data_IF_023791271844
#
_entry.id   IF_023791271844
#
_cell.length_a   1.000
_cell.length_b   1.000
_cell.length_c   1.000
_cell.angle_alpha   90.00
_cell.angle_beta   90.00
_cell.angle_gamma   90.00
#
_symmetry.space_group_name_H-M   'P 1'
#
loop_
_entity.id
_entity.type
_entity.pdbx_description
1 polymer ?
#
# COMPACT_ATOMS: atom_id res chain seq x y z
N UNK A 1 10.85 -0.03 40.09
CA UNK A 1 9.86 -0.52 39.28
C UNK A 1 9.68 0.06 38.16
N UNK A 2 10.31 -0.59 36.72
CA UNK A 2 10.67 -0.48 35.85
C UNK A 2 9.79 -0.35 34.75
N UNK A 3 9.41 1.16 34.21
CA UNK A 3 8.33 1.61 33.69
C UNK A 3 7.88 0.39 32.67
N UNK A 4 6.39 0.79 32.38
CA UNK A 4 5.93 -0.43 31.52
C UNK A 4 6.09 0.38 29.93
N UNK A 5 7.20 -0.29 28.95
CA UNK A 5 7.53 -0.12 27.80
C UNK A 5 6.09 -0.41 27.30
N UNK A 6 5.17 0.31 26.56
CA UNK A 6 4.36 0.36 25.51
C UNK A 6 4.18 1.86 24.71
N UNK A 7 3.77 1.53 23.86
CA UNK A 7 3.16 0.47 23.30
C UNK A 7 3.08 1.15 21.52
N UNK A 8 2.41 0.04 20.70
CA UNK A 8 2.51 0.62 19.04
C UNK A 8 1.99 1.91 18.60
N UNK A 9 3.04 2.54 18.34
CA UNK A 9 2.65 3.76 17.47
C UNK A 9 2.81 4.27 16.09
N UNK A 10 1.67 5.43 15.95
CA UNK A 10 2.01 6.03 14.46
C UNK A 10 3.09 6.59 14.24
N UNK A 11 3.39 6.41 13.59
CA UNK A 11 4.65 7.25 12.56
C UNK A 11 4.32 8.08 11.19
N UNK A 12 3.14 8.03 10.90
CA UNK A 12 2.41 8.44 9.46
C UNK A 12 1.06 7.92 9.08
N UNK A 13 0.30 8.54 8.91
CA UNK A 13 -1.21 8.67 8.29
C UNK A 13 -1.54 9.57 7.14
N UNK A 14 -1.99 8.89 6.21
CA UNK A 14 -2.42 9.54 5.14
C UNK A 14 -4.31 9.82 4.85
N UNK A 15 -4.45 11.04 5.02
CA UNK A 15 -6.08 11.30 5.68
C UNK A 15 -6.63 12.76 4.79
N UNK A 16 -5.49 13.25 3.71
CA UNK A 16 -5.79 14.48 3.36
C UNK A 16 -6.97 14.32 2.11
N UNK A 17 -7.38 13.17 1.63
CA UNK A 17 -8.24 13.15 0.60
C UNK A 17 -8.96 11.76 0.39
N UNK A 18 -9.41 11.57 1.42
CA UNK A 18 -10.43 10.25 2.11
C UNK A 18 -11.33 9.78 1.06
N UNK A 19 -12.05 10.77 0.09
CA UNK A 19 -12.84 10.37 -0.86
C UNK A 19 -12.46 10.02 -2.27
N UNK A 20 -10.87 10.17 -2.27
CA UNK A 20 -10.68 10.38 -3.94
C UNK A 20 -9.42 8.86 -3.65
N UNK A 21 -8.35 9.03 -2.63
CA UNK A 21 -7.13 8.40 -2.84
C UNK A 21 -7.02 7.79 -1.72
N UNK A 22 -5.66 7.03 -2.04
CA UNK A 22 -5.23 5.66 -1.09
C UNK A 22 -5.06 6.08 0.46
N UNK A 23 -6.44 5.97 1.45
CA UNK A 23 -5.78 6.29 3.17
C UNK A 23 -5.25 4.89 3.80
N UNK A 24 -4.34 5.39 4.25
CA UNK A 24 -3.22 4.92 4.40
C UNK A 24 -2.54 5.24 6.22
N UNK A 25 -2.14 4.34 7.45
CA UNK A 25 -1.05 4.58 8.35
C UNK A 25 0.17 3.53 8.45
N UNK A 26 1.21 4.18 8.85
CA UNK A 26 2.27 3.59 9.00
C UNK A 26 2.34 3.02 10.74
N UNK A 27 2.60 2.23 11.56
CA UNK A 27 2.55 1.71 12.92
C UNK A 27 3.53 1.13 13.02
N UNK A 28 4.63 1.63 14.01
CA UNK A 28 5.81 0.99 14.91
C UNK A 28 5.61 0.38 15.84
N UNK A 29 5.56 -1.04 15.96
CA UNK A 29 4.94 -1.93 16.99
C UNK A 29 7.08 -2.26 17.52
N UNK A 30 7.33 -1.93 18.36
CA UNK A 30 8.31 -2.35 19.17
C UNK A 30 8.39 -3.55 19.90
N UNK A 31 7.37 -4.20 20.42
CA UNK A 31 7.29 -5.38 21.02
C UNK A 31 6.96 -6.12 20.21
N UNK A 32 7.01 -6.77 19.10
CA UNK A 32 6.96 -7.51 18.19
C UNK A 32 7.86 -7.08 17.45
N UNK A 33 8.52 -6.09 16.84
CA UNK A 33 9.20 -5.66 16.11
C UNK A 33 8.83 -5.41 14.71
N UNK A 34 7.78 -5.19 14.82
CA UNK A 34 6.90 -4.57 13.35
C UNK A 34 6.92 -3.44 12.77
N UNK A 35 7.25 -2.97 11.71
CA UNK A 35 6.75 -1.78 11.17
C UNK A 35 5.10 -1.98 10.34
N UNK A 36 4.19 -1.39 10.19
CA UNK A 36 2.58 -2.12 9.85
C UNK A 36 2.28 -1.04 9.07
N UNK A 37 1.79 -1.25 8.19
CA UNK A 37 0.92 -0.55 6.97
C UNK A 37 -0.63 -1.05 6.97
N UNK A 38 -1.44 -0.15 7.67
CA UNK A 38 -2.61 -0.42 7.41
C UNK A 38 -3.28 0.64 6.52
N UNK A 39 -3.91 -0.20 4.85
CA UNK A 39 -4.68 0.38 4.50
C UNK A 39 -6.31 0.46 4.49
N UNK A 40 -6.78 1.67 4.03
CA UNK A 40 -8.41 1.73 4.45
C UNK A 40 -9.38 0.86 3.26
N UNK A 41 -10.11 -0.22 3.44
CA UNK A 41 -11.10 -0.63 2.66
C UNK A 41 -11.63 0.56 1.86
N UNK A 42 -12.81 0.47 1.07
CA UNK A 42 -13.65 1.14 0.14
C UNK A 42 -14.50 1.43 1.26
N UNK A 43 -15.26 2.81 1.37
CA UNK A 43 -16.19 3.02 2.17
C UNK A 43 -17.58 2.80 2.00
N UNK A 44 -18.00 2.02 2.48
CA UNK A 44 -19.59 1.88 2.38
C UNK A 44 -20.06 2.62 3.22
N UNK A 45 -20.93 3.99 2.79
CA UNK A 45 -21.91 4.47 3.48
C UNK A 45 -22.98 3.74 4.00
N UNK A 46 -23.65 3.30 4.62
CA UNK A 46 -24.19 2.62 5.19
C UNK A 46 -25.89 3.03 4.83
N UNK A 47 -26.18 3.03 3.31
CA UNK A 47 -27.00 3.69 2.63
C UNK A 47 -26.89 4.01 0.92
N UNK A 48 -25.63 3.53 0.23
CA UNK A 48 -25.31 3.88 -0.84
C UNK A 48 -24.81 2.44 -1.60
N UNK A 49 -25.59 1.99 -1.86
CA UNK A 49 -25.47 0.82 -2.83
C UNK A 49 -24.40 1.05 -4.48
N UNK A 50 -24.54 2.28 -4.47
CA UNK A 50 -23.42 2.79 -5.54
C UNK A 50 -22.59 2.67 -5.56
N UNK A 51 -21.38 3.36 -4.63
CA UNK A 51 -20.26 2.91 -4.24
C UNK A 51 -19.90 1.00 -4.17
N UNK A 52 -19.76 0.29 -3.96
CA UNK A 52 -20.03 -0.52 -4.05
C UNK A 52 -20.45 -1.63 -4.94
N UNK A 53 -21.39 -0.75 -6.07
CA UNK A 53 -21.47 -1.31 -7.36
C UNK A 53 -20.34 -1.00 -8.57
N UNK A 54 -19.86 0.51 -7.85
CA UNK A 54 -18.98 1.25 -8.66
C UNK A 54 -17.53 0.14 -8.78
N UNK A 55 -17.39 -0.06 -7.25
CA UNK A 55 -15.89 -0.77 -6.87
C UNK A 55 -15.90 -2.55 -7.38
N UNK A 56 -17.00 -2.99 -7.11
CA UNK A 56 -17.56 -4.15 -7.87
C UNK A 56 -17.53 -3.97 -9.57
N UNK A 57 -17.84 -3.17 -10.13
CA UNK A 57 -17.67 -2.95 -11.51
C UNK A 57 -16.71 -2.84 -11.88
N UNK A 58 -15.70 -1.97 -11.17
CA UNK A 58 -13.92 -1.81 -11.37
C UNK A 58 -13.53 -2.59 -11.15
N UNK A 59 -13.79 -3.72 -10.32
CA UNK A 59 -13.24 -4.98 -9.79
C UNK A 59 -13.90 -6.55 -11.11
N UNK A 60 -14.95 -5.63 -12.29
CA UNK A 60 -14.90 -6.69 -13.29
C UNK A 60 -13.86 -6.28 -14.45
N UNK A 61 -12.86 -7.22 -13.80
CA UNK A 61 -11.77 -7.82 -14.96
C UNK A 61 -11.45 -6.89 -16.01
N UNK A 62 -11.06 -5.64 -15.67
CA UNK A 62 -9.61 -5.30 -16.84
C UNK A 62 -8.65 -5.41 -15.94
N UNK A 63 -7.45 -6.46 -16.77
CA UNK A 63 -6.48 -6.14 -16.25
C UNK A 63 -5.26 -5.33 -16.93
N UNK A 64 -4.32 -4.84 -16.39
CA UNK A 64 -3.18 -4.08 -16.74
C UNK A 64 -2.17 -5.13 -16.41
N UNK A 65 -1.38 -4.93 -17.35
CA UNK A 65 -0.12 -5.35 -17.75
C UNK A 65 1.34 -4.58 -17.28
N UNK A 66 2.12 -4.98 -16.06
CA UNK A 66 2.81 -4.42 -16.04
C UNK A 66 4.01 -5.13 -15.84
N UNK A 67 5.59 -4.77 -16.34
CA UNK A 67 6.34 -5.22 -16.42
C UNK A 67 7.24 -6.44 -15.23
N UNK A 68 8.02 -7.38 -15.44
CA UNK A 68 8.42 -8.03 -14.16
C UNK A 68 9.47 -7.06 -13.95
N UNK A 69 10.01 -6.73 -12.29
CA UNK A 69 11.18 -5.87 -12.16
C UNK A 69 12.27 -6.82 -12.44
N UNK A 70 13.07 -6.25 -12.50
CA UNK A 70 14.33 -6.54 -12.94
C UNK A 70 14.85 -7.77 -11.18
N UNK A 71 14.84 -7.31 -10.10
CA UNK A 71 14.73 -7.85 -9.33
C UNK A 71 14.03 -9.47 -9.00
N UNK A 72 13.33 -9.59 -10.34
CA UNK A 72 12.44 -10.87 -10.53
C UNK A 72 12.75 -11.77 -11.75
N UNK A 73 13.54 -10.57 -12.58
CA UNK A 73 14.00 -11.48 -13.96
C UNK A 73 14.84 -12.43 -14.08
N UNK A 74 14.24 -13.71 -14.68
CA UNK A 74 14.98 -15.05 -14.56
C UNK A 74 14.44 -15.86 -13.83
N UNK A 75 13.68 -15.15 -12.79
CA UNK A 75 12.88 -16.34 -11.82
C UNK A 75 12.01 -16.63 -11.79
N UNK A 76 10.86 -16.21 -12.41
CA UNK A 76 9.78 -17.09 -12.90
C UNK A 76 10.32 -18.28 -14.12
N UNK A 77 9.62 -19.75 -13.81
CA UNK A 77 9.65 -20.41 -14.93
C UNK A 77 9.20 -20.26 -16.41
N UNK A 78 9.23 -20.27 -17.18
CA UNK A 78 9.13 -20.38 -18.92
C UNK A 78 9.45 -18.61 -18.92
N UNK A 79 10.14 -17.51 -18.21
CA UNK A 79 10.59 -16.67 -19.27
C UNK A 79 9.38 -15.28 -19.37
N UNK A 80 8.91 -15.50 -18.27
CA UNK A 80 7.56 -14.83 -17.54
C UNK A 80 8.01 -12.90 -17.64
N UNK A 81 7.90 -12.27 -18.94
CA UNK A 81 8.21 -10.73 -18.85
C UNK A 81 7.32 -9.86 -17.82
N UNK A 82 6.44 -10.14 -17.52
CA UNK A 82 5.05 -9.42 -17.38
C UNK A 82 3.88 -9.96 -16.20
N UNK A 83 3.52 -8.98 -15.34
CA UNK A 83 2.30 -10.05 -14.70
C UNK A 83 1.05 -8.75 -14.83
N UNK A 84 -0.19 -9.69 -14.63
CA UNK A 84 -1.24 -8.77 -15.06
C UNK A 84 -1.65 -8.68 -13.43
N UNK A 85 -2.13 -7.15 -13.41
CA UNK A 85 -2.61 -6.85 -12.24
C UNK A 85 -4.16 -6.54 -12.98
N UNK A 86 -4.74 -6.21 -11.17
CA UNK A 86 -6.53 -5.53 -11.83
C UNK A 86 -6.13 -4.47 -11.93
N UNK A 87 -6.69 -3.64 -12.91
CA UNK A 87 -6.43 -2.23 -13.20
C UNK A 87 -7.02 -1.34 -11.95
N UNK A 88 -8.03 -1.54 -11.81
CA UNK A 88 -8.64 -0.44 -10.65
C UNK A 88 -7.42 -0.59 -9.50
N UNK A 89 -7.01 -1.77 -8.68
CA UNK A 89 -6.27 -1.50 -7.87
C UNK A 89 -4.90 -1.09 -8.05
N UNK A 90 -4.36 -0.82 -9.37
CA UNK A 90 -3.16 -0.66 -9.89
C UNK A 90 -3.53 1.21 -10.51
N UNK A 91 -4.62 1.19 -10.66
CA UNK A 91 -4.68 3.02 -10.95
C UNK A 91 -5.20 3.71 -9.40
N UNK A 92 -5.39 3.01 -8.45
CA UNK A 92 -5.80 3.35 -7.11
C UNK A 92 -4.07 3.79 -6.76
N UNK A 93 -2.91 2.90 -6.63
CA UNK A 93 -1.83 2.87 -6.08
C UNK A 93 -0.95 3.93 -6.99
N UNK A 94 -1.15 3.82 -8.55
CA UNK A 94 -0.70 4.93 -9.36
C UNK A 94 -1.04 6.12 -9.69
N UNK A 95 -2.81 6.64 -8.82
CA UNK A 95 -2.87 8.34 -9.01
C UNK A 95 -1.95 9.05 -8.26
N UNK A 96 -2.08 10.08 -9.06
CA UNK A 96 -0.93 10.95 -8.57
C UNK A 96 -1.64 11.78 -7.54
N UNK A 97 -0.54 12.13 -6.57
CA UNK A 97 -1.68 12.47 -4.86
C UNK A 97 -0.67 14.15 -4.37
N UNK A 98 0.43 13.63 -4.67
CA UNK A 98 0.85 15.39 -4.26
C UNK A 98 2.48 15.76 -5.02
N UNK A 99 2.82 16.91 -5.54
CA UNK A 99 4.01 17.13 -5.67
C UNK A 99 4.93 16.97 -4.70
N UNK A 100 6.17 15.95 -5.04
CA UNK A 100 6.92 15.63 -4.43
C UNK A 100 8.39 16.99 -4.22
N UNK A 101 8.83 16.54 -2.82
CA UNK A 101 10.00 17.72 -2.92
C UNK A 101 10.47 18.74 -3.97
N UNK A 102 10.94 17.84 -5.38
CA UNK A 102 11.03 18.44 -6.22
C UNK A 102 10.95 19.10 -7.81
N UNK A 103 9.18 19.12 -6.82
CA UNK A 103 8.10 19.36 -7.90
C UNK A 103 7.53 18.77 -8.56
N UNK A 104 8.18 17.59 -8.15
CA UNK A 104 7.16 16.65 -9.68
C UNK A 104 6.41 15.81 -8.77
N UNK A 105 5.42 15.19 -9.71
CA UNK A 105 4.09 14.35 -9.14
C UNK A 105 4.71 13.13 -8.79
N UNK A 106 4.34 12.57 -7.32
CA UNK A 106 4.65 11.58 -6.85
C UNK A 106 2.87 10.67 -6.75
N UNK A 107 2.87 9.56 -6.72
CA UNK A 107 1.51 8.02 -6.94
C UNK A 107 1.79 8.24 -5.13
N UNK A 108 0.49 7.79 -5.15
CA UNK A 108 0.58 7.54 -3.96
C UNK A 108 1.12 5.99 -3.35
N UNK A 109 1.55 5.31 -4.15
CA UNK A 109 2.35 4.07 -3.69
C UNK A 109 3.85 4.75 -3.59
N UNK A 110 4.25 5.50 -4.40
CA UNK A 110 5.48 6.11 -3.75
C UNK A 110 5.94 6.87 -2.93
N UNK A 111 4.95 7.87 -2.48
CA UNK A 111 4.13 8.26 -1.37
C UNK A 111 4.62 7.27 0.10
N UNK A 112 3.57 6.14 0.15
CA UNK A 112 3.81 5.27 1.12
C UNK A 112 5.10 4.33 1.35
N UNK A 113 5.67 3.96 0.07
CA UNK A 113 7.00 3.50 -0.02
C UNK A 113 7.96 3.97 0.72
N UNK A 114 7.87 5.63 0.20
CA UNK A 114 9.09 6.46 0.86
C UNK A 114 8.76 6.72 2.47
N UNK A 115 8.11 6.52 3.19
CA UNK A 115 7.28 6.39 4.07
C UNK A 115 7.42 5.34 5.32
N UNK A 116 7.44 4.26 4.46
CA UNK A 116 7.98 3.23 5.28
C UNK A 116 9.26 2.47 5.02
N UNK A 117 10.02 2.80 3.89
CA UNK A 117 11.46 2.91 3.50
C UNK A 117 12.23 3.77 4.58
N UNK A 118 11.58 4.86 5.17
CA UNK A 118 12.24 5.84 6.51
C UNK A 118 12.22 5.08 7.86
N UNK A 119 11.03 4.07 7.62
CA UNK A 119 11.33 3.40 8.95
C UNK A 119 11.97 2.24 8.99
N UNK A 120 12.19 1.74 7.42
CA UNK A 120 13.09 0.82 7.58
C UNK A 120 14.13 1.22 7.79
N UNK A 121 14.47 2.05 8.05
CA UNK A 121 16.42 2.37 7.63
C UNK A 121 16.66 2.82 9.33
N UNK A 122 15.42 3.20 10.24
CA UNK A 122 15.64 3.63 11.33
C UNK A 122 15.37 2.33 12.53
N UNK A 123 14.80 1.24 11.71
CA UNK A 123 14.72 -0.16 12.57
C UNK A 123 14.76 -1.22 11.36
N UNK A 124 16.41 -1.74 11.32
CA UNK A 124 16.63 -2.63 10.26
C UNK A 124 16.46 -4.10 10.42
N UNK A 125 16.17 -4.20 11.56
CA UNK A 125 16.17 -5.49 12.08
C UNK A 125 14.26 -6.00 12.48
N UNK A 126 13.16 -4.72 11.98
CA UNK A 126 11.75 -5.09 12.11
C UNK A 126 11.22 -5.57 11.00
N UNK A 127 10.59 -6.46 10.90
CA UNK A 127 9.78 -7.11 9.94
C UNK A 127 8.40 -5.82 9.55
N UNK A 128 8.37 -5.96 8.08
CA UNK A 128 7.60 -5.19 7.61
C UNK A 128 5.95 -5.66 7.19
N UNK A 129 4.47 -5.57 7.32
CA UNK A 129 3.08 -6.04 7.61
C UNK A 129 2.75 -5.33 7.04
N UNK A 130 1.56 -5.52 5.77
CA UNK A 130 0.87 -4.44 5.23
C UNK A 130 -0.23 -5.33 5.63
N UNK A 131 -1.68 -4.68 5.86
CA UNK A 131 -3.14 -4.97 6.30
C UNK A 131 -3.89 -4.69 5.44
N UNK A 132 -5.21 -4.82 5.71
CA UNK A 132 -6.67 -4.28 4.78
C UNK A 132 -7.63 -4.93 5.04
N UNK A 133 -8.52 -4.15 4.96
CA UNK A 133 -10.25 -5.10 4.50
C UNK A 133 -10.82 -4.80 3.23
N UNK A 134 -11.24 -5.54 2.16
CA UNK A 134 -11.99 -5.70 1.14
C UNK A 134 -10.38 -5.16 0.33
N UNK A 135 -10.84 -3.78 -0.51
CA UNK A 135 -9.82 -2.83 -1.09
C UNK A 135 -9.10 -2.70 -0.60
N UNK A 136 -8.93 -2.58 0.73
CA UNK A 136 -7.69 -2.36 1.15
C UNK A 136 -6.65 -3.98 1.56
N UNK A 137 -7.10 -4.91 1.49
CA UNK A 137 -6.73 -6.54 1.43
C UNK A 137 -5.96 -6.29 0.20
N UNK A 138 -6.69 -6.40 -0.99
CA UNK A 138 -5.86 -6.07 -2.42
C UNK A 138 -4.71 -4.99 -2.65
N UNK A 139 -4.97 -3.90 -1.99
CA UNK A 139 -4.16 -2.58 -2.12
C UNK A 139 -2.35 -3.45 -0.99
N UNK A 140 -3.06 -4.10 0.13
CA UNK A 140 -1.98 -4.48 0.79
C UNK A 140 -0.78 -5.78 0.13
N UNK A 141 -1.83 -6.30 -0.59
CA UNK A 141 -1.00 -7.45 -1.21
C UNK A 141 -0.02 -6.99 -2.48
N UNK A 142 -0.50 -5.52 -3.13
CA UNK A 142 0.27 -4.95 -4.07
C UNK A 142 1.27 -4.11 -3.58
N UNK A 143 1.13 -3.64 -2.25
CA UNK A 143 2.05 -2.91 -1.56
C UNK A 143 3.17 -4.02 -1.53
N UNK A 144 3.23 -4.82 -0.44
CA UNK A 144 4.21 -5.89 0.31
C UNK A 144 4.77 -6.73 -1.06
N UNK A 145 3.94 -6.72 -2.60
CA UNK A 145 5.18 -6.44 -3.97
C UNK A 145 6.00 -6.01 -3.98
N UNK A 146 5.66 -4.60 -3.67
CA UNK A 146 6.68 -3.34 -4.05
C UNK A 146 7.47 -3.64 -3.22
N UNK A 147 7.04 -3.62 -1.99
CA UNK A 147 7.75 -3.67 -0.91
C UNK A 147 9.24 -3.88 -1.01
N UNK A 148 8.90 -5.69 -1.11
CA UNK A 148 9.94 -6.58 -1.67
C UNK A 148 10.88 -6.42 -2.84
N UNK A 149 10.61 -5.46 -3.60
CA UNK A 149 11.69 -5.18 -4.78
C UNK A 149 12.42 -3.90 -4.26
N UNK A 150 12.18 -2.96 -3.33
CA UNK A 150 13.16 -2.07 -2.65
C UNK A 150 14.22 -2.95 -2.02
#
# INVERSE_FOLDING_TARGET
EAGHEKDVYMTHVDVDNMKDEMVYCILVDTVHKRIVVVIRGTETYFGGTGMLHNVLSDIRAYKTKEDLPEALSGKPDGGIKHVWLHKGFHSYLNRKTKKGQDGAEITAKEEMLMYVMREVKKHPDYTVCCTGHSLGASLSTLAVYYLALE
#
